data_IF_960160208520
#
_entry.id   IF_960160208520
#
_cell.length_a   1.000
_cell.length_b   1.000
_cell.length_c   1.000
_cell.angle_alpha   90.00
_cell.angle_beta   90.00
_cell.angle_gamma   90.00
#
_symmetry.space_group_name_H-M   'P 1'
#
loop_
_entity.id
_entity.type
_entity.pdbx_description
1 polymer ?
#
# COMPACT_ATOMS: atom_id res chain seq x y z
N UNK A 1 -14.76 20.72 -39.92
CA UNK A 1 -13.97 20.20 -39.12
C UNK A 1 -14.29 19.29 -38.33
N UNK A 2 -14.39 18.14 -38.61
CA UNK A 2 -14.91 16.74 -38.20
C UNK A 2 -14.90 16.43 -36.55
N UNK A 3 -16.00 16.37 -35.40
CA UNK A 3 -16.54 15.89 -35.10
C UNK A 3 -15.62 14.20 -34.89
N UNK A 4 -15.95 13.58 -33.77
CA UNK A 4 -16.35 12.31 -33.66
C UNK A 4 -15.68 11.79 -31.99
N UNK A 5 -17.13 11.92 -31.21
CA UNK A 5 -17.18 10.89 -30.01
C UNK A 5 -17.67 9.35 -30.30
N UNK A 6 -16.85 8.63 -29.72
CA UNK A 6 -17.09 7.09 -29.92
C UNK A 6 -17.44 6.11 -29.06
N UNK A 7 -18.65 6.00 -29.10
CA UNK A 7 -19.16 4.67 -27.71
C UNK A 7 -18.93 3.37 -28.37
N UNK A 8 -18.60 2.30 -27.76
CA UNK A 8 -18.65 0.93 -27.78
C UNK A 8 -19.78 0.08 -27.00
N UNK A 9 -20.14 -0.42 -27.78
CA UNK A 9 -21.21 -1.51 -27.51
C UNK A 9 -20.59 -3.12 -27.80
N UNK A 10 -20.36 -3.89 -26.99
CA UNK A 10 -20.65 -5.36 -28.07
C UNK A 10 -21.20 -5.85 -26.74
N UNK A 11 -22.23 -6.60 -27.38
CA UNK A 11 -23.15 -8.11 -26.78
C UNK A 11 -22.33 -8.74 -27.57
N UNK A 12 -22.86 -10.06 -26.57
CA UNK A 12 -22.67 -11.44 -26.95
C UNK A 12 -24.07 -12.37 -26.72
N UNK A 13 -24.45 -13.45 -27.39
CA UNK A 13 -25.93 -13.74 -27.02
C UNK A 13 -26.13 -15.34 -27.45
N UNK A 14 -26.62 -15.98 -26.61
CA UNK A 14 -27.11 -17.32 -26.76
C UNK A 14 -27.42 -18.60 -25.78
N UNK A 15 -28.18 -19.17 -25.85
CA UNK A 15 -29.01 -20.79 -25.45
C UNK A 15 -28.49 -21.19 -24.19
N UNK A 16 -29.88 -21.82 -23.47
CA UNK A 16 -30.26 -22.87 -23.68
C UNK A 16 -31.50 -23.25 -23.20
N UNK A 17 -33.00 -23.25 -23.48
CA UNK A 17 -34.05 -23.46 -22.61
C UNK A 17 -33.97 -24.96 -22.59
N UNK A 18 -34.96 -25.07 -21.30
CA UNK A 18 -35.69 -26.15 -21.34
C UNK A 18 -36.84 -26.01 -19.98
N UNK A 19 -37.77 -26.96 -19.49
CA UNK A 19 -39.56 -26.47 -19.38
C UNK A 19 -39.16 -27.43 -17.75
N UNK A 20 -40.60 -26.85 -17.80
CA UNK A 20 -41.69 -27.89 -16.83
C UNK A 20 -41.57 -27.68 -15.19
N UNK A 21 -42.60 -26.65 -14.79
CA UNK A 21 -43.80 -27.34 -14.49
C UNK A 21 -44.44 -27.90 -13.05
N UNK A 22 -44.37 -27.59 -12.10
CA UNK A 22 -46.08 -27.60 -11.23
C UNK A 22 -45.96 -27.39 -9.75
N UNK A 23 -46.66 -26.63 -9.52
CA UNK A 23 -47.51 -26.81 -8.15
C UNK A 23 -46.79 -27.07 -6.86
N UNK A 24 -47.16 -26.44 -5.96
CA UNK A 24 -47.91 -26.52 -4.83
C UNK A 24 -47.16 -26.19 -3.33
N UNK A 25 -47.71 -25.30 -2.22
CA UNK A 25 -47.86 -25.90 -0.78
C UNK A 25 -46.98 -24.56 -0.11
N UNK A 26 -47.46 -23.22 0.17
CA UNK A 26 -47.38 -22.86 1.43
C UNK A 26 -47.23 -23.57 2.87
N UNK A 27 -46.42 -23.83 3.37
CA UNK A 27 -46.45 -24.57 5.22
C UNK A 27 -45.08 -24.47 5.99
N UNK A 28 -45.44 -23.17 7.21
CA UNK A 28 -44.90 -23.18 7.94
C UNK A 28 -43.99 -24.96 8.65
N UNK A 29 -42.59 -24.65 8.61
CA UNK A 29 -41.87 -25.22 9.72
C UNK A 29 -40.91 -24.51 10.42
N UNK A 30 -41.12 -24.00 11.27
CA UNK A 30 -40.58 -24.42 12.47
C UNK A 30 -38.86 -24.34 12.44
N UNK A 31 -38.58 -23.46 13.74
CA UNK A 31 -36.55 -23.66 14.14
C UNK A 31 -36.45 -24.99 14.33
N UNK A 32 -35.31 -25.54 14.57
CA UNK A 32 -34.78 -26.06 15.15
C UNK A 32 -33.63 -25.46 16.17
N UNK A 33 -34.33 -25.63 17.64
CA UNK A 33 -33.20 -25.53 18.61
C UNK A 33 -32.35 -26.40 18.00
N UNK A 34 -30.71 -26.69 18.43
CA UNK A 34 -29.63 -27.51 18.50
C UNK A 34 -28.92 -27.50 19.47
N UNK A 35 -28.58 -27.80 20.73
CA UNK A 35 -27.56 -27.44 22.11
C UNK A 35 -26.10 -27.80 20.87
N UNK A 36 -24.76 -27.52 21.62
CA UNK A 36 -23.33 -27.66 21.27
C UNK A 36 -22.75 -26.93 20.58
N UNK A 37 -21.67 -26.79 21.57
CA UNK A 37 -20.10 -26.29 21.36
C UNK A 37 -20.59 -24.67 21.56
N UNK A 38 -19.27 -24.03 22.55
CA UNK A 38 -19.26 -22.77 22.79
C UNK A 38 -18.31 -22.37 21.35
N UNK A 39 -18.50 -21.38 20.61
CA UNK A 39 -17.56 -20.92 19.37
C UNK A 39 -16.97 -19.53 20.23
N UNK A 40 -15.65 -19.82 20.45
CA UNK A 40 -14.62 -18.68 21.00
C UNK A 40 -14.78 -17.26 20.02
N UNK A 41 -15.37 -16.58 20.21
CA UNK A 41 -14.88 -15.00 20.02
C UNK A 41 -14.23 -14.82 18.31
N UNK A 42 -15.08 -15.71 17.41
CA UNK A 42 -15.24 -15.36 16.07
C UNK A 42 -16.64 -14.31 16.36
N UNK A 43 -15.98 -12.72 16.43
CA UNK A 43 -16.80 -11.84 16.18
C UNK A 43 -17.19 -12.04 14.87
N UNK A 44 -18.09 -13.14 14.58
CA UNK A 44 -19.26 -12.47 13.22
C UNK A 44 -19.19 -11.44 13.20
N UNK A 45 -18.41 -10.58 12.41
CA UNK A 45 -18.71 -8.95 11.41
C UNK A 45 -20.07 -9.40 10.85
N UNK A 46 -21.35 -9.47 11.17
CA UNK A 46 -21.96 -9.53 10.28
C UNK A 46 -21.04 -8.95 8.60
N UNK A 47 -21.19 -9.23 7.79
CA UNK A 47 -21.31 -9.13 6.30
C UNK A 47 -22.88 -7.99 6.39
N UNK A 48 -23.30 -7.03 7.27
CA UNK A 48 -24.62 -6.29 7.25
C UNK A 48 -23.80 -5.65 6.59
N UNK A 49 -23.91 -5.87 5.22
CA UNK A 49 -24.34 -4.61 4.09
C UNK A 49 -23.81 -3.19 4.59
N UNK A 50 -23.00 -2.39 3.86
CA UNK A 50 -23.51 -0.66 3.84
C UNK A 50 -24.46 -0.51 3.52
N UNK A 51 -25.80 -0.67 4.36
CA UNK A 51 -27.25 -0.87 4.26
C UNK A 51 -27.25 0.66 3.60
N UNK A 52 -27.06 0.97 2.22
CA UNK A 52 -27.50 2.53 1.29
C UNK A 52 -29.19 2.67 2.13
N UNK A 53 -29.24 3.90 2.35
CA UNK A 53 -30.08 4.27 3.16
C UNK A 53 -31.36 4.73 1.84
N UNK A 54 -32.31 3.96 1.88
CA UNK A 54 -33.38 4.39 0.63
C UNK A 54 -33.78 5.85 1.54
N UNK A 55 -34.23 6.66 0.66
CA UNK A 55 -34.88 7.73 1.33
C UNK A 55 -35.99 7.88 0.31
N UNK A 56 -37.25 7.92 1.03
CA UNK A 56 -38.57 8.10 0.02
C UNK A 56 -39.74 9.25 0.94
N UNK A 57 -40.19 10.15 -0.19
CA UNK A 57 -41.35 10.69 0.26
C UNK A 57 -42.68 10.06 0.17
N UNK A 58 -43.63 10.46 1.02
CA UNK A 58 -44.93 10.23 0.76
C UNK A 58 -45.47 11.15 -0.50
N UNK A 59 -46.65 10.56 -1.07
CA UNK A 59 -46.66 10.60 -2.57
C UNK A 59 -47.77 11.73 -2.14
N UNK A 60 -48.49 11.72 -1.30
CA UNK A 60 -49.58 12.63 -1.14
C UNK A 60 -49.27 13.35 0.66
N UNK A 61 -49.51 14.38 0.06
CA UNK A 61 -49.41 15.23 1.41
C UNK A 61 -49.99 14.64 2.93
N UNK A 62 -49.49 14.51 4.14
CA UNK A 62 -49.93 14.31 5.14
C UNK A 62 -51.10 15.62 6.04
N UNK A 63 -52.05 15.74 6.58
CA UNK A 63 -52.78 16.47 6.84
C UNK A 63 -52.01 16.93 8.16
N UNK A 64 -51.93 17.85 9.13
CA UNK A 64 -50.79 18.56 10.62
C UNK A 64 -52.18 18.12 11.21
N UNK A 65 -50.95 17.29 12.11
CA UNK A 65 -51.85 17.38 13.72
C UNK A 65 -51.95 18.55 14.73
N UNK A 66 -53.04 18.17 15.48
CA UNK A 66 -52.61 19.92 16.37
C UNK A 66 -51.76 19.53 17.25
N UNK A 67 -51.04 20.59 17.45
CA UNK A 67 -49.38 19.87 18.34
C UNK A 67 -49.55 19.41 19.68
N UNK A 68 -48.71 18.37 19.67
CA UNK A 68 -48.06 17.32 19.96
C UNK A 68 -49.19 16.07 19.81
N UNK A 69 -49.99 15.99 19.00
CA UNK A 69 -50.90 15.30 18.45
C UNK A 69 -50.09 14.11 17.11
N UNK A 70 -50.50 12.68 17.29
CA UNK A 70 -49.93 12.04 15.93
C UNK A 70 -50.52 12.19 14.91
N UNK A 71 -50.37 12.56 14.14
CA UNK A 71 -50.86 12.63 12.47
C UNK A 71 -51.90 11.36 12.03
N UNK A 72 -53.08 11.66 11.83
CA UNK A 72 -53.78 10.40 11.56
C UNK A 72 -53.54 10.39 10.21
N UNK A 73 -52.84 9.14 9.84
CA UNK A 73 -52.59 8.61 8.62
C UNK A 73 -53.38 7.77 7.78
N UNK A 74 -53.93 8.25 6.52
CA UNK A 74 -54.70 7.37 5.46
C UNK A 74 -53.87 6.25 4.60
N UNK A 75 -54.81 5.04 4.48
CA UNK A 75 -54.37 4.07 3.37
C UNK A 75 -53.59 4.41 2.33
N UNK A 76 -53.74 5.50 1.60
CA UNK A 76 -53.47 6.06 0.13
C UNK A 76 -51.69 6.97 1.09
N UNK A 77 -51.43 7.28 1.94
CA UNK A 77 -50.09 7.75 3.08
C UNK A 77 -49.08 6.72 2.93
N UNK A 78 -49.37 5.22 2.11
CA UNK A 78 -48.38 4.57 2.19
C UNK A 78 -47.89 4.33 0.75
N UNK A 79 -48.46 5.19 0.15
CA UNK A 79 -47.62 5.31 -1.42
C UNK A 79 -46.52 6.03 -0.88
N UNK A 80 -45.39 5.85 -1.57
CA UNK A 80 -44.12 6.31 -1.43
C UNK A 80 -43.53 6.66 -2.65
N UNK A 81 -42.70 7.88 -2.81
CA UNK A 81 -41.92 7.87 -4.37
C UNK A 81 -40.43 7.71 -3.73
N UNK A 82 -39.82 7.10 -4.24
CA UNK A 82 -37.98 7.00 -4.08
C UNK A 82 -37.34 8.63 -4.72
N UNK A 83 -36.81 9.33 -3.24
CA UNK A 83 -36.32 10.55 -3.54
C UNK A 83 -34.79 9.98 -3.85
N UNK A 84 -33.90 9.35 -3.14
CA UNK A 84 -32.87 9.25 -3.37
C UNK A 84 -32.28 7.83 -2.87
N UNK A 85 -31.12 7.08 -3.37
CA UNK A 85 -30.77 6.09 -2.51
C UNK A 85 -28.99 6.32 -1.91
N UNK A 86 -28.74 5.94 -1.05
CA UNK A 86 -27.51 6.51 -0.63
C UNK A 86 -26.48 6.06 -1.06
N UNK A 87 -26.64 4.77 -1.46
CA UNK A 87 -25.78 3.86 -2.07
C UNK A 87 -24.66 4.44 -3.65
N UNK A 88 -25.52 5.19 -4.09
CA UNK A 88 -25.01 5.65 -4.95
C UNK A 88 -24.53 7.03 -4.88
N UNK A 89 -24.43 7.50 -3.76
CA UNK A 89 -23.50 8.71 -3.32
C UNK A 89 -21.99 8.74 -4.00
N UNK A 90 -21.27 9.67 -4.48
CA UNK A 90 -19.93 9.04 -3.73
C UNK A 90 -19.60 9.03 -2.70
N UNK A 91 -18.60 8.41 -2.76
CA UNK A 91 -17.89 7.83 -1.49
C UNK A 91 -16.84 8.69 -0.74
N UNK A 92 -16.96 9.15 0.35
CA UNK A 92 -15.97 10.53 0.79
C UNK A 92 -15.15 9.26 1.68
N UNK A 93 -13.52 10.06 2.29
CA UNK A 93 -12.52 9.06 2.63
C UNK A 93 -13.56 9.64 4.09
N UNK A 94 -12.33 8.93 5.08
CA UNK A 94 -11.95 8.71 6.51
C UNK A 94 -10.73 8.99 7.30
N UNK A 95 -10.73 9.92 7.85
CA UNK A 95 -10.14 10.89 8.31
C UNK A 95 -9.66 9.87 10.17
N UNK A 96 -8.32 9.74 9.50
CA UNK A 96 -7.68 8.61 11.20
C UNK A 96 -6.12 9.27 11.60
N UNK A 97 -5.61 8.94 12.43
CA UNK A 97 -4.58 9.29 12.68
C UNK A 97 -3.87 8.07 12.91
N UNK A 98 -2.56 7.85 12.56
CA UNK A 98 -1.85 6.28 12.55
C UNK A 98 -1.33 6.38 13.68
N UNK A 99 -1.17 5.36 14.50
CA UNK A 99 -0.50 5.08 15.80
C UNK A 99 0.28 4.19 15.53
N UNK A 100 1.01 3.50 14.36
CA UNK A 100 1.96 2.77 14.03
C UNK A 100 2.51 3.15 12.72
N UNK A 101 3.65 3.18 11.96
CA UNK A 101 4.19 3.56 10.88
C UNK A 101 3.26 2.22 9.80
N UNK A 102 2.66 2.49 8.93
CA UNK A 102 1.67 1.76 8.22
C UNK A 102 3.00 2.02 7.18
N UNK A 103 3.10 0.84 5.74
CA UNK A 103 3.77 1.32 4.93
C UNK A 103 2.83 1.45 3.45
N UNK A 104 3.19 3.10 2.94
CA UNK A 104 2.53 3.71 1.93
C UNK A 104 1.32 4.62 2.23
N UNK A 105 1.06 4.81 3.89
CA UNK A 105 0.24 5.98 4.44
C UNK A 105 0.80 7.21 4.99
N UNK A 106 2.05 6.22 6.22
CA UNK A 106 2.29 7.15 6.67
C UNK A 106 3.35 7.12 8.10
N UNK A 107 3.79 7.71 8.86
CA UNK A 107 4.47 7.73 10.00
C UNK A 107 3.35 7.66 11.32
N UNK A 108 3.53 7.47 12.40
CA UNK A 108 2.96 7.32 13.45
C UNK A 108 3.04 8.87 13.76
N UNK A 109 2.02 9.26 14.64
CA UNK A 109 1.03 10.25 14.24
C UNK A 109 0.34 11.14 13.13
N UNK A 110 0.88 10.69 12.18
CA UNK A 110 0.28 11.41 10.64
C UNK A 110 -1.39 11.06 10.35
N UNK A 111 -2.20 12.44 10.32
CA UNK A 111 -3.65 12.46 9.90
C UNK A 111 -3.56 12.01 8.50
N UNK A 112 -3.80 11.26 8.50
CA UNK A 112 -4.23 10.21 7.07
C UNK A 112 -5.76 10.37 6.24
N UNK A 113 -5.94 10.93 5.37
CA UNK A 113 -7.27 10.18 4.51
C UNK A 113 -8.03 9.19 3.55
N UNK A 114 -8.41 7.79 4.08
CA UNK A 114 -7.87 6.96 3.53
C UNK A 114 -9.72 6.48 3.14
N UNK A 115 -9.63 5.42 1.92
CA UNK A 115 -10.99 5.02 1.99
C UNK A 115 -11.65 4.34 2.87
N UNK A 116 -12.90 4.73 3.45
CA UNK A 116 -13.98 3.95 4.76
C UNK A 116 -13.73 2.54 4.83
N UNK A 117 -13.51 1.73 4.05
CA UNK A 117 -13.26 0.37 3.84
C UNK A 117 -11.83 -0.25 4.15
N UNK A 118 -10.80 0.38 3.84
CA UNK A 118 -9.18 0.19 4.42
C UNK A 118 -9.42 0.52 5.86
N UNK A 119 -9.64 1.74 6.36
CA UNK A 119 -9.92 2.13 7.68
C UNK A 119 -10.85 1.17 8.61
N UNK A 120 -11.84 0.52 8.05
CA UNK A 120 -12.97 0.02 9.09
C UNK A 120 -12.14 -1.38 9.03
N UNK A 121 -11.92 -1.96 7.75
CA UNK A 121 -11.34 -3.60 8.02
C UNK A 121 -10.28 -3.78 8.17
N UNK A 122 -9.10 -2.72 7.95
CA UNK A 122 -7.71 -3.37 8.38
C UNK A 122 -7.16 -2.02 9.60
N UNK A 123 -7.12 -1.14 9.41
CA UNK A 123 -6.45 -0.11 10.51
C UNK A 123 -6.92 -0.28 11.59
N UNK A 124 -8.33 -0.28 12.12
CA UNK A 124 -8.75 0.37 13.07
C UNK A 124 -8.88 -1.30 13.78
N UNK A 125 -9.13 -2.76 13.16
CA UNK A 125 -9.40 -3.69 14.12
C UNK A 125 -7.56 -4.12 14.16
N UNK A 126 -7.25 -3.80 13.28
CA UNK A 126 -5.64 -3.81 13.80
C UNK A 126 -4.82 -3.57 14.87
N UNK A 127 -5.47 -1.79 15.14
CA UNK A 127 -4.87 -0.95 16.10
C UNK A 127 -4.23 -0.01 15.76
N UNK A 128 -3.58 -0.32 14.25
CA UNK A 128 -2.23 0.83 13.82
C UNK A 128 -3.37 1.90 12.98
N UNK A 129 -4.42 2.33 13.76
CA UNK A 129 -4.96 3.99 13.51
C UNK A 129 -6.17 4.02 14.61
N UNK A 130 -6.66 5.40 14.97
CA UNK A 130 -7.36 5.55 15.92
C UNK A 130 -8.19 6.70 15.15
N UNK A 131 -9.63 6.53 15.22
CA UNK A 131 -10.04 8.05 14.94
C UNK A 131 -9.52 9.19 14.90
N UNK A 132 -9.43 10.08 14.15
CA UNK A 132 -9.08 11.70 14.44
C UNK A 132 -10.30 12.26 15.21
N UNK A 133 -10.37 12.11 16.42
CA UNK A 133 -11.19 13.16 17.76
C UNK A 133 -10.87 14.55 17.76
N UNK A 134 -11.53 14.99 18.57
CA UNK A 134 -10.46 16.42 18.92
C UNK A 134 -9.61 16.07 19.79
N UNK A 135 -10.34 15.02 20.94
CA UNK A 135 -9.16 14.66 21.90
C UNK A 135 -8.02 13.89 22.04
N UNK A 136 -8.15 12.91 20.78
CA UNK A 136 -6.73 12.33 19.79
C UNK A 136 -5.98 13.60 19.42
N UNK A 137 -6.54 14.16 18.49
CA UNK A 137 -5.99 15.04 17.85
C UNK A 137 -5.01 15.97 19.03
N UNK A 138 -5.54 16.35 20.58
CA UNK A 138 -4.22 16.89 21.19
C UNK A 138 -3.56 16.23 21.59
N UNK A 139 -3.89 14.87 22.35
CA UNK A 139 -2.79 13.86 22.37
C UNK A 139 -2.24 13.31 21.58
N UNK A 140 -1.96 13.30 20.21
CA UNK A 140 -1.02 13.01 19.60
C UNK A 140 -0.15 14.50 19.39
N UNK A 141 -0.86 15.94 19.37
CA UNK A 141 -0.10 17.08 19.51
C UNK A 141 0.86 17.38 20.72
N UNK A 142 0.51 16.68 21.67
CA UNK A 142 1.04 16.75 22.83
C UNK A 142 2.11 15.70 22.72
N UNK A 143 2.01 14.58 22.31
CA UNK A 143 3.27 13.65 22.08
C UNK A 143 4.16 14.38 21.34
N UNK A 144 3.81 14.93 20.29
CA UNK A 144 4.72 15.71 18.76
C UNK A 144 5.27 16.45 19.73
N UNK A 145 5.13 17.15 20.04
CA UNK A 145 5.95 18.63 21.24
C UNK A 145 6.74 17.66 21.72
N UNK A 146 6.24 16.45 22.75
CA UNK A 146 7.13 16.22 23.68
C UNK A 146 8.45 15.28 22.93
N UNK A 147 8.47 15.16 21.27
CA UNK A 147 9.79 14.41 21.02
C UNK A 147 10.43 15.29 20.04
N UNK A 148 10.02 16.69 19.80
CA UNK A 148 10.30 18.14 19.00
C UNK A 148 11.45 17.96 20.11
N UNK A 149 11.12 18.29 21.74
CA UNK A 149 11.77 18.71 22.94
C UNK A 149 12.91 17.60 23.41
N UNK A 150 12.67 16.22 22.60
CA UNK A 150 13.81 15.27 22.81
C UNK A 150 13.50 14.44 23.87
N UNK A 151 12.47 14.71 24.27
CA UNK A 151 11.90 13.84 25.88
C UNK A 151 11.76 12.13 25.29
N UNK A 152 11.08 12.23 24.17
CA UNK A 152 11.05 11.00 23.60
C UNK A 152 11.59 10.53 22.23
N UNK A 153 11.65 9.12 22.42
CA UNK A 153 12.65 8.60 20.86
C UNK A 153 11.77 9.52 19.56
N UNK A 154 13.11 9.81 18.31
CA UNK A 154 13.18 10.35 17.27
C UNK A 154 11.98 9.05 16.38
N UNK A 155 11.19 9.40 15.70
CA UNK A 155 10.66 8.56 14.98
C UNK A 155 10.93 9.04 13.59
N UNK A 156 11.18 7.71 12.88
CA UNK A 156 11.40 8.10 11.25
C UNK A 156 10.81 8.47 9.94
N UNK A 157 11.15 9.44 9.62
CA UNK A 157 10.19 10.21 8.65
C UNK A 157 9.76 9.21 7.59
N UNK A 158 8.72 9.54 6.81
CA UNK A 158 8.16 8.59 5.63
C UNK A 158 9.32 8.36 4.99
N UNK A 159 9.75 9.35 4.06
CA UNK A 159 10.96 9.28 3.26
C UNK A 159 12.22 8.59 3.84
N UNK A 160 12.52 9.09 5.37
CA UNK A 160 13.51 7.71 5.95
C UNK A 160 13.08 6.06 5.72
N UNK A 161 11.67 5.64 6.29
CA UNK A 161 11.42 4.83 6.29
C UNK A 161 11.43 4.09 4.49
N UNK A 162 11.04 4.64 3.51
CA UNK A 162 10.98 4.65 2.08
C UNK A 162 12.62 4.37 1.71
N UNK A 163 13.70 5.00 2.58
CA UNK A 163 14.90 5.14 2.10
C UNK A 163 15.46 3.86 2.77
N UNK A 164 15.24 3.45 3.57
CA UNK A 164 15.67 2.08 4.90
C UNK A 164 14.78 1.12 3.86
N UNK A 165 13.80 0.69 3.36
CA UNK A 165 13.34 -0.32 2.57
C UNK A 165 14.07 -0.14 0.92
N UNK A 166 14.21 1.11 0.67
CA UNK A 166 14.78 0.91 -1.12
C UNK A 166 16.79 0.12 -0.33
N UNK A 167 16.82 1.06 0.16
CA UNK A 167 18.51 0.20 0.46
C UNK A 167 18.22 -1.12 1.33
N UNK A 168 17.98 -1.31 1.95
CA UNK A 168 17.44 -2.94 2.06
C UNK A 168 17.46 -3.96 0.97
N UNK A 169 16.61 -3.56 -0.23
CA UNK A 169 16.69 -4.16 -1.89
C UNK A 169 17.62 -3.66 -3.10
N UNK A 170 18.62 -2.72 -1.89
CA UNK A 170 19.99 -2.65 -3.24
C UNK A 170 20.97 -3.55 -2.94
N UNK A 171 21.76 -3.57 -4.51
CA UNK A 171 23.28 -3.99 -4.24
C UNK A 171 24.03 -3.44 -4.89
N UNK A 172 24.86 -2.51 -4.38
CA UNK A 172 26.09 -1.43 -4.48
C UNK A 172 27.23 -1.87 -5.04
N UNK A 173 27.23 -1.62 -6.85
CA UNK A 173 28.72 -1.72 -7.20
C UNK A 173 29.86 -0.90 -7.48
N UNK A 174 30.86 -0.84 -6.55
CA UNK A 174 32.01 -0.26 -6.54
C UNK A 174 32.83 -0.64 -7.61
N UNK A 175 32.83 0.11 -9.04
CA UNK A 175 34.21 -0.19 -10.06
C UNK A 175 35.49 1.07 -9.68
N UNK A 176 36.54 0.04 -9.49
CA UNK A 176 37.87 0.90 -9.09
C UNK A 176 38.59 -0.17 -10.19
N UNK A 177 39.84 1.00 -10.72
CA UNK A 177 40.99 1.07 -11.53
C UNK A 177 41.66 -0.54 -11.16
N UNK A 178 42.41 -0.93 -11.81
CA UNK A 178 43.40 -2.20 -11.96
C UNK A 178 44.78 -1.26 -11.69
N UNK A 179 44.82 -0.27 -12.57
CA UNK A 179 45.96 0.22 -12.34
C UNK A 179 46.81 1.27 -11.67
N UNK A 180 45.84 1.21 -10.64
CA UNK A 180 46.36 2.59 -9.63
C UNK A 180 45.53 1.70 -8.23
N UNK A 181 47.36 1.91 -7.07
CA UNK A 181 46.82 1.10 -5.99
C UNK A 181 45.85 2.35 -5.12
N UNK A 182 44.65 1.53 -4.79
CA UNK A 182 43.02 2.46 -3.98
C UNK A 182 42.82 1.72 -2.58
N UNK A 183 42.48 2.19 -2.00
CA UNK A 183 41.97 2.06 -0.56
C UNK A 183 40.81 2.28 -0.95
N UNK A 184 39.61 1.69 -0.14
CA UNK A 184 37.63 2.22 0.12
C UNK A 184 37.29 3.41 1.04
N UNK A 185 37.37 4.25 1.00
CA UNK A 185 37.15 5.49 1.38
C UNK A 185 35.51 5.63 1.92
N UNK A 186 34.81 5.70 2.30
CA UNK A 186 33.60 6.41 2.52
C UNK A 186 32.91 7.31 1.66
N UNK A 187 34.06 8.05 1.13
CA UNK A 187 33.26 9.03 0.25
C UNK A 187 33.46 8.50 -1.16
N UNK A 188 34.22 7.36 -1.29
CA UNK A 188 34.24 6.76 -2.60
C UNK A 188 32.86 6.29 -3.08
N UNK A 189 31.93 5.37 -1.58
CA UNK A 189 31.32 4.57 -1.13
C UNK A 189 30.06 5.68 -2.08
N UNK A 190 29.92 6.73 -0.92
CA UNK A 190 29.10 7.77 -1.28
C UNK A 190 28.71 8.02 -2.50
N UNK A 191 29.91 8.70 -3.78
CA UNK A 191 29.67 8.81 -5.08
C UNK A 191 29.63 7.48 -5.58
N UNK A 192 29.92 6.98 -5.38
CA UNK A 192 29.01 5.41 -5.95
C UNK A 192 27.35 5.20 -5.82
N UNK A 193 27.04 5.30 -4.40
CA UNK A 193 25.61 5.44 -4.09
C UNK A 193 24.80 6.65 -5.09
N UNK A 194 25.32 8.00 -5.10
CA UNK A 194 24.89 8.35 -6.18
C UNK A 194 24.70 8.33 -7.84
N UNK A 195 25.56 7.79 -8.16
CA UNK A 195 26.05 7.73 -9.63
C UNK A 195 25.15 6.29 -10.17
N UNK A 196 25.34 4.77 -9.30
CA UNK A 196 24.53 3.82 -9.29
C UNK A 196 23.04 3.96 -8.91
N UNK A 197 23.02 4.22 -7.73
CA UNK A 197 21.51 3.82 -7.74
C UNK A 197 20.67 5.26 -7.03
N UNK A 198 21.76 6.50 -7.12
CA UNK A 198 20.98 8.06 -7.47
C UNK A 198 20.63 8.03 -6.11
N UNK A 199 20.96 7.40 -5.21
CA UNK A 199 20.66 8.03 -3.70
C UNK A 199 22.20 8.59 -2.92
N UNK A 200 21.44 10.31 -2.70
CA UNK A 200 22.66 11.14 -1.94
C UNK A 200 22.95 10.54 -0.47
N UNK A 201 23.70 10.30 -0.18
CA UNK A 201 23.97 9.54 0.74
C UNK A 201 26.10 10.47 1.84
N UNK A 202 25.97 10.79 2.76
CA UNK A 202 26.45 11.45 3.37
C UNK A 202 28.14 10.88 3.76
N UNK A 203 28.96 11.05 3.69
CA UNK A 203 29.83 9.93 4.29
C UNK A 203 30.28 9.58 5.79
N UNK A 204 29.46 10.43 6.48
CA UNK A 204 29.92 10.02 7.81
C UNK A 204 28.83 9.26 8.29
N UNK A 205 27.66 8.97 7.32
CA UNK A 205 26.47 8.07 7.33
C UNK A 205 26.87 7.08 7.51
N UNK A 206 27.60 6.27 6.42
CA UNK A 206 28.78 4.81 6.22
C UNK A 206 29.21 4.73 7.51
N UNK A 207 29.16 3.64 7.50
CA UNK A 207 30.82 2.66 8.04
C UNK A 207 30.72 1.25 7.10
N UNK A 208 32.44 1.10 7.05
CA UNK A 208 32.76 0.51 6.45
C UNK A 208 33.42 -0.83 7.09
N UNK A 209 33.52 -1.51 6.72
CA UNK A 209 34.17 -3.11 7.82
C UNK A 209 35.54 -1.86 8.35
N UNK A 210 36.03 -2.91 9.38
CA UNK A 210 37.46 -2.47 10.13
C UNK A 210 38.91 -2.59 9.00
N UNK A 211 38.48 -3.60 8.50
CA UNK A 211 39.43 -3.97 7.48
C UNK A 211 39.69 -3.24 6.10
N UNK A 212 40.99 -2.98 6.18
CA UNK A 212 40.90 -1.75 4.99
C UNK A 212 40.38 -2.88 3.28
N UNK A 213 39.60 -2.00 2.50
CA UNK A 213 39.23 -2.93 1.82
C UNK A 213 39.95 -2.24 0.39
N UNK A 214 40.89 -3.21 0.38
CA UNK A 214 42.37 -2.94 -1.11
C UNK A 214 41.95 -4.13 -2.12
N UNK A 215 41.71 -5.30 -2.10
CA UNK A 215 41.04 -6.10 -2.71
C UNK A 215 39.65 -5.74 -3.84
N UNK A 216 39.51 -6.57 -4.56
CA UNK A 216 38.12 -6.72 -5.60
C UNK A 216 37.73 -8.12 -4.60
N UNK A 217 36.31 -7.93 -4.27
CA UNK A 217 35.77 -8.68 -3.99
C UNK A 217 33.95 -8.54 -3.21
N UNK A 218 33.49 -9.29 -2.77
CA UNK A 218 32.12 -8.87 -1.74
C UNK A 218 31.94 -8.40 -0.76
N UNK A 219 31.71 -7.30 -0.35
CA UNK A 219 31.44 -6.57 1.14
C UNK A 219 30.44 -6.32 1.60
N UNK A 220 30.05 -5.31 2.62
CA UNK A 220 28.70 -5.47 3.10
C UNK A 220 29.32 -3.79 3.43
N UNK A 221 28.86 -2.66 3.31
CA UNK A 221 28.54 -1.17 4.03
C UNK A 221 27.19 -0.92 4.35
N UNK A 222 27.48 -0.59 6.22
CA UNK A 222 26.28 0.23 6.88
C UNK A 222 26.21 1.24 6.63
N UNK A 223 24.85 1.85 6.59
CA UNK A 223 24.57 2.92 6.11
C UNK A 223 22.96 3.56 7.07
N UNK A 224 23.65 4.68 7.44
CA UNK A 224 22.73 5.16 8.46
C UNK A 224 21.69 6.22 8.27
N UNK A 225 20.34 6.08 8.70
CA UNK A 225 19.32 6.45 7.69
C UNK A 225 19.01 7.39 9.07
N UNK A 226 19.08 8.84 9.25
CA UNK A 226 18.63 9.73 10.19
C UNK A 226 19.28 9.60 11.43
N UNK A 227 20.07 9.12 11.89
CA UNK A 227 21.13 8.52 12.91
C UNK A 227 20.04 7.86 13.94
N UNK A 228 18.83 6.78 13.47
CA UNK A 228 18.17 6.11 13.74
C UNK A 228 18.32 4.39 13.33
N UNK A 229 17.74 4.06 12.22
CA UNK A 229 18.03 3.11 11.52
C UNK A 229 19.23 2.55 10.64
N UNK A 230 20.52 1.37 10.99
CA UNK A 230 21.55 0.98 10.68
C UNK A 230 20.53 0.13 9.22
N UNK A 231 21.36 0.04 7.91
CA UNK A 231 21.21 -0.55 7.23
C UNK A 231 21.66 -1.55 6.44
N UNK A 232 22.54 -2.25 6.38
CA UNK A 232 23.42 -3.20 5.77
C UNK A 232 23.04 -3.62 4.23
N UNK A 233 24.03 -2.58 3.58
CA UNK A 233 23.83 -2.87 2.03
C UNK A 233 25.26 -4.24 1.27
N UNK A 234 24.73 -4.79 0.57
CA UNK A 234 25.48 -5.46 0.36
C UNK A 234 26.45 -5.02 -1.15
N UNK A 235 27.89 -4.63 -1.48
CA UNK A 235 28.69 -4.12 -2.32
C UNK A 235 29.58 -4.80 -2.68
N UNK A 236 30.13 -4.99 -3.99
CA UNK A 236 30.87 -5.96 -4.89
C UNK A 236 31.75 -4.73 -5.80
N UNK A 237 33.01 -4.64 -5.32
CA UNK A 237 34.49 -4.20 -5.62
C UNK A 237 34.40 -5.03 -6.75
N UNK A 238 34.37 -4.21 -8.00
CA UNK A 238 34.34 -5.09 -9.70
C UNK A 238 35.42 -3.72 -10.37
N UNK A 239 35.97 -4.42 -11.12
CA UNK A 239 37.39 -3.71 -11.83
C UNK A 239 35.97 -2.77 -12.53
N UNK A 240 36.80 -1.03 -12.86
CA UNK A 240 36.39 -0.07 -13.44
C UNK A 240 35.94 -0.08 -14.84
N UNK A 241 35.15 -1.00 -15.68
CA UNK A 241 35.76 -1.12 -17.16
C UNK A 241 34.82 0.81 -17.81
N UNK A 242 35.95 1.63 -18.08
CA UNK A 242 35.38 2.51 -18.87
C UNK A 242 33.99 1.73 -20.05
N UNK A 243 32.72 2.12 -20.19
CA UNK A 243 31.79 1.87 -20.63
C UNK A 243 32.22 2.02 -22.18
N UNK A 244 32.32 0.50 -22.55
CA UNK A 244 32.39 0.09 -24.35
C UNK A 244 31.68 0.80 -25.20
N UNK A 245 32.50 1.30 -26.27
CA UNK A 245 31.84 1.70 -27.64
C UNK A 245 31.24 0.75 -27.92
N UNK A 246 29.92 0.98 -28.57
CA UNK A 246 29.53 0.05 -29.42
C UNK A 246 30.10 -1.31 -30.11
N UNK A 247 31.06 -1.13 -31.28
CA UNK A 247 31.64 -1.80 -31.92
C UNK A 247 32.50 -2.51 -30.54
N UNK A 248 33.10 -1.92 -29.37
CA UNK A 248 33.86 -3.11 -28.02
C UNK A 248 32.91 -4.10 -27.70
N UNK A 249 31.08 -3.17 -27.58
CA UNK A 249 30.52 -4.33 -27.15
C UNK A 249 30.34 -5.88 -28.13
N UNK A 250 30.25 -5.27 -29.53
CA UNK A 250 29.99 -6.25 -30.83
C UNK A 250 31.14 -7.18 -30.54
N UNK A 251 32.03 -6.63 -30.39
CA UNK A 251 33.38 -7.63 -30.76
C UNK A 251 33.37 -8.55 -29.18
N UNK A 252 33.13 -7.95 -27.79
CA UNK A 252 32.50 -9.05 -26.83
C UNK A 252 31.81 -10.13 -27.18
N UNK A 253 30.26 -9.41 -27.62
CA UNK A 253 29.56 -10.55 -27.97
C UNK A 253 29.79 -11.73 -28.99
N UNK A 254 30.89 -11.45 -30.02
CA UNK A 254 31.15 -12.41 -30.96
C UNK A 254 32.17 -12.86 -30.18
N UNK A 255 33.21 -12.10 -28.99
CA UNK A 255 34.43 -13.49 -28.54
C UNK A 255 33.27 -14.53 -27.56
N UNK A 256 32.10 -14.47 -26.79
CA UNK A 256 31.12 -15.08 -26.57
C UNK A 256 30.20 -16.29 -26.90
N UNK A 257 30.04 -15.78 -28.13
CA UNK A 257 29.41 -16.63 -28.98
C UNK A 257 30.66 -17.77 -29.65
N UNK A 258 31.99 -17.45 -30.09
CA UNK A 258 32.87 -18.34 -30.15
C UNK A 258 33.47 -19.40 -29.08
N UNK A 259 33.47 -18.92 -27.90
CA UNK A 259 33.66 -19.69 -26.95
C UNK A 259 32.38 -20.28 -26.59
N UNK A 260 31.30 -20.48 -26.82
CA UNK A 260 30.33 -21.17 -26.64
C UNK A 260 30.34 -22.14 -27.82
N UNK A 261 30.48 -21.82 -28.98
CA UNK A 261 30.69 -23.04 -30.31
C UNK A 261 31.73 -23.47 -30.30
N UNK A 262 33.06 -23.63 -29.37
CA UNK A 262 33.82 -24.19 -29.35
C UNK A 262 33.55 -25.30 -27.67
N UNK A 263 33.01 -25.09 -26.63
CA UNK A 263 32.24 -25.57 -26.13
C UNK A 263 31.18 -27.07 -26.63
N UNK A 264 30.27 -26.26 -27.20
CA UNK A 264 29.28 -27.51 -27.57
C UNK A 264 30.20 -28.19 -28.83
N UNK A 265 30.77 -27.99 -29.50
CA UNK A 265 31.37 -29.17 -30.23
C UNK A 265 32.52 -30.32 -29.31
N UNK A 266 33.23 -29.84 -28.76
CA UNK A 266 33.71 -30.47 -27.42
C UNK A 266 32.62 -31.66 -26.49
N UNK A 267 31.31 -31.51 -26.45
CA UNK A 267 30.83 -31.94 -26.25
C UNK A 267 29.89 -33.32 -26.61
N UNK A 268 29.69 -33.67 -27.80
CA UNK A 268 29.34 -34.48 -28.51
C UNK A 268 30.76 -35.79 -29.13
#
# INVERSE_FOLDING_TARGET
MAAAAFAVPRGVQLRVLTERLLRGGVRELLRPRLSGSTPGSERDFSLSHSRGTVIVERWWKVPLAGEGRKPRLHRRHRVYKLVEDTKHRPKENLELILTQSVDELGVRGDLVSVKKSVGRNRLLPEGLAVYASPENKKLFEEEKLLRQEGKLDKIQTKAGEATVKFLRSCHLEVGMKNNVKWELNPEIVARHFLRNLGVVVAPHALKLPEEPITQRGEYWCEVTVNGLDTVRVPMSVVNFERPKTKRYKYWLAQQAAKGMASTSFQKI
#
